data_IF_864960592120
#
_entry.id   IF_864960592120
#
_cell.length_a   1.000
_cell.length_b   1.000
_cell.length_c   1.000
_cell.angle_alpha   90.00
_cell.angle_beta   90.00
_cell.angle_gamma   90.00
#
_symmetry.space_group_name_H-M   'P 1'
#
loop_
_entity.id
_entity.type
_entity.pdbx_description
1 polymer ?
#
# COMPACT_ATOMS: atom_id res chain seq x y z
N UNK A 1 8.94 4.20 5.20
CA UNK A 1 7.80 4.16 4.06
C UNK A 1 8.02 5.59 3.68
N UNK A 2 7.89 5.29 2.14
CA UNK A 2 7.65 6.72 1.49
C UNK A 2 6.39 6.84 1.44
N UNK A 3 5.76 8.02 2.51
CA UNK A 3 3.99 8.14 2.46
C UNK A 3 3.65 8.07 1.28
N UNK A 4 3.67 8.71 0.33
CA UNK A 4 3.30 9.19 -1.63
C UNK A 4 2.86 7.51 -1.77
N UNK A 5 3.85 7.05 -2.20
CA UNK A 5 3.90 5.77 -2.19
C UNK A 5 2.77 4.96 -1.90
N UNK A 6 2.55 4.94 -0.65
CA UNK A 6 1.10 4.19 0.57
C UNK A 6 0.03 5.01 -0.18
N UNK A 7 -0.08 6.16 -0.16
CA UNK A 7 -1.32 7.11 -0.93
C UNK A 7 -1.59 6.40 -2.29
N UNK A 8 -0.62 6.21 -3.08
CA UNK A 8 -0.70 5.78 -4.74
C UNK A 8 -1.47 4.66 -4.71
N UNK A 9 -0.42 3.89 -3.91
CA UNK A 9 -1.10 2.34 -3.50
C UNK A 9 -2.30 2.02 -3.41
N UNK A 10 -2.67 2.76 -2.27
CA UNK A 10 -4.38 3.17 -1.96
C UNK A 10 -5.28 3.58 -3.08
N UNK A 11 -4.89 4.61 -3.89
CA UNK A 11 -5.98 4.79 -5.22
C UNK A 11 -5.88 3.90 -5.35
N UNK A 12 -4.71 2.82 -6.20
CA UNK A 12 -4.64 2.25 -7.17
C UNK A 12 -5.75 0.91 -6.43
N UNK A 13 -5.72 0.38 -5.48
CA UNK A 13 -6.57 -0.38 -4.99
C UNK A 13 -8.17 0.05 -4.75
N UNK A 14 -8.50 1.47 -4.81
CA UNK A 14 -9.53 2.14 -4.56
C UNK A 14 -9.90 2.20 -3.20
N UNK A 15 -8.87 2.56 -2.14
CA UNK A 15 -9.05 2.49 -1.06
C UNK A 15 -9.00 3.86 -0.33
N UNK A 16 -9.74 4.19 0.55
CA UNK A 16 -9.10 5.59 1.12
C UNK A 16 -8.99 5.78 2.39
N UNK A 17 -7.31 6.56 2.41
CA UNK A 17 -6.51 6.45 3.43
C UNK A 17 -6.84 7.55 4.04
N UNK A 18 -7.85 8.46 3.99
CA UNK A 18 -8.00 10.02 4.92
C UNK A 18 -6.75 10.47 4.79
N UNK A 19 -5.55 10.74 3.34
CA UNK A 19 -4.54 11.03 4.05
C UNK A 19 -4.52 12.42 4.40
N UNK A 20 -4.00 12.60 5.28
CA UNK A 20 -2.75 13.60 5.26
C UNK A 20 -1.72 14.20 5.40
N UNK A 21 -0.91 15.01 4.76
CA UNK A 21 0.54 14.64 5.09
C UNK A 21 0.97 15.38 6.23
N UNK A 22 0.11 15.80 7.44
CA UNK A 22 0.66 15.44 8.82
C UNK A 22 0.41 14.11 9.62
N UNK A 23 1.71 13.48 10.57
CA UNK A 23 1.21 12.69 10.90
C UNK A 23 -0.20 12.56 11.70
N UNK A 24 -0.69 11.69 11.84
CA UNK A 24 -2.18 11.56 12.68
C UNK A 24 -2.59 9.83 12.42
N UNK A 25 -3.24 9.83 13.72
CA UNK A 25 -3.80 8.68 14.05
C UNK A 25 -4.74 7.80 12.87
N UNK A 26 -5.80 8.72 12.80
CA UNK A 26 -6.95 8.42 11.65
C UNK A 26 -6.05 7.62 10.26
N UNK A 27 -5.08 8.25 9.81
CA UNK A 27 -4.24 7.86 8.48
C UNK A 27 -3.63 6.20 8.93
N UNK A 28 -3.31 6.32 9.70
CA UNK A 28 -2.04 5.74 10.24
C UNK A 28 -2.95 4.18 10.64
N UNK A 29 -4.07 4.19 11.23
CA UNK A 29 -5.25 3.25 11.55
C UNK A 29 -5.29 2.96 10.16
N UNK A 30 -6.33 3.15 9.63
CA UNK A 30 -6.49 2.93 7.92
C UNK A 30 -5.37 2.80 6.73
N UNK A 31 -4.28 2.92 7.24
CA UNK A 31 -3.07 2.11 6.38
C UNK A 31 -2.62 0.90 7.08
N UNK A 32 -3.00 0.52 8.50
CA UNK A 32 -2.84 -0.40 8.99
C UNK A 32 -3.94 -1.61 8.48
N UNK A 33 -5.01 -1.16 8.36
CA UNK A 33 -6.24 -1.85 8.08
C UNK A 33 -6.12 -2.30 6.57
N UNK A 34 -5.58 -1.29 5.84
CA UNK A 34 -5.09 -1.61 4.33
C UNK A 34 -3.77 -2.64 4.41
N UNK A 35 -3.14 -2.76 5.29
CA UNK A 35 -1.91 -3.85 5.36
C UNK A 35 -2.74 -5.14 6.40
N UNK A 36 -3.56 -5.28 6.40
CA UNK A 36 -4.39 -6.53 7.16
C UNK A 36 -5.07 -7.48 5.98
N UNK A 37 -5.82 -5.98 5.02
CA UNK A 37 -6.87 -6.73 3.72
C UNK A 37 -5.77 -7.50 2.92
N UNK A 38 -4.63 -6.36 2.54
CA UNK A 38 -3.47 -7.04 1.27
C UNK A 38 -2.80 -8.42 2.56
N UNK A 39 -2.65 -8.32 3.34
CA UNK A 39 -2.04 -9.97 3.82
C UNK A 39 -2.99 -10.74 4.03
N UNK A 40 -4.49 -10.70 4.00
CA UNK A 40 -5.35 -11.43 3.78
C UNK A 40 -5.27 -11.89 1.93
N UNK A 41 -5.58 -11.06 1.20
CA UNK A 41 -5.69 -10.74 -0.80
C UNK A 41 -4.48 -11.74 -0.83
N UNK A 42 -3.20 -11.71 -0.43
CA UNK A 42 -1.73 -12.55 -0.25
C UNK A 42 -1.42 -13.61 0.23
N UNK A 43 -2.35 -13.89 1.33
CA UNK A 43 -2.22 -15.18 1.61
C UNK A 43 -1.96 -16.88 1.28
N UNK A 44 -2.21 -17.07 -0.07
CA UNK A 44 -1.76 -17.97 -0.95
C UNK A 44 -0.09 -17.93 -1.16
N UNK A 45 0.43 -16.53 -1.24
CA UNK A 45 1.64 -16.39 -1.16
C UNK A 45 2.77 -16.49 0.00
N UNK A 46 1.32 -16.58 1.29
CA UNK A 46 2.04 -16.81 2.65
C UNK A 46 3.00 -15.74 3.20
N UNK A 47 2.59 -14.72 3.02
CA UNK A 47 3.48 -13.36 3.53
C UNK A 47 4.22 -13.66 5.00
N UNK A 48 5.20 -13.52 5.62
CA UNK A 48 5.78 -13.42 6.85
C UNK A 48 5.47 -12.95 7.48
N UNK A 49 4.96 -11.54 7.44
CA UNK A 49 4.94 -10.66 8.10
C UNK A 49 4.28 -8.96 7.09
N UNK A 50 4.37 -7.98 7.85
CA UNK A 50 3.24 -6.85 7.57
C UNK A 50 4.50 -6.28 6.57
N UNK A 51 6.08 -6.52 6.63
CA UNK A 51 6.70 -5.86 5.71
C UNK A 51 6.75 -6.41 4.52
N UNK A 52 6.65 -7.45 3.75
CA UNK A 52 6.35 -7.99 2.59
C UNK A 52 4.81 -7.67 1.86
N UNK A 53 3.64 -7.24 2.97
CA UNK A 53 2.87 -6.27 2.56
C UNK A 53 3.05 -5.06 2.38
N UNK A 54 4.09 -4.90 3.17
CA UNK A 54 4.56 -3.20 2.67
C UNK A 54 5.19 -3.00 1.51
N UNK A 55 5.98 -4.08 1.22
CA UNK A 55 6.81 -4.29 0.05
C UNK A 55 5.88 -4.73 -1.17
N UNK A 56 5.09 -4.99 -1.13
CA UNK A 56 3.71 -4.72 -1.82
C UNK A 56 3.37 -3.82 -2.41
N UNK A 57 2.79 -3.13 -1.21
CA UNK A 57 1.96 -1.62 -1.25
C UNK A 57 3.06 -0.56 -2.02
N UNK A 58 4.45 -1.23 -1.58
CA UNK A 58 5.38 0.09 -2.26
C UNK A 58 5.38 -0.23 -3.79
N UNK A 59 5.65 -1.54 -4.54
CA UNK A 59 5.47 -1.45 -6.06
C UNK A 59 4.50 -0.69 -6.26
N UNK A 60 2.66 -1.13 -5.91
CA UNK A 60 2.21 -0.23 -6.75
C UNK A 60 1.84 0.71 -6.98
N UNK A 61 2.44 1.50 -5.56
CA UNK A 61 2.59 2.88 -5.49
C UNK A 61 3.63 3.54 -5.81
N UNK A 62 4.89 3.12 -6.39
CA UNK A 62 6.14 3.53 -6.69
C UNK A 62 6.01 3.85 -8.25
N UNK A 63 6.43 5.23 -8.49
CA UNK A 63 6.40 5.68 -10.00
C UNK A 63 7.78 5.06 -10.77
N UNK A 64 8.84 4.53 -9.72
CA UNK A 64 9.92 3.89 -9.75
C UNK A 64 9.71 2.47 -10.79
N UNK A 65 8.32 1.39 -10.96
CA UNK A 65 7.84 0.76 -11.33
C UNK A 65 7.10 1.22 -12.58
N UNK A 66 6.37 2.15 -13.41
CA UNK A 66 5.42 2.34 -13.73
C UNK A 66 5.65 1.94 -14.98
N UNK A 67 7.29 1.91 -15.51
CA UNK A 67 7.37 1.59 -17.00
C UNK A 67 7.37 -0.26 -17.14
N UNK A 68 6.69 -1.04 -16.07
CA UNK A 68 6.57 -2.59 -15.85
C UNK A 68 4.75 -2.54 -16.17
N UNK A 69 4.09 -1.64 -16.44
CA UNK A 69 3.11 -1.92 -16.42
C UNK A 69 2.71 -2.06 -18.04
N UNK A 70 2.30 -2.68 -18.65
CA UNK A 70 1.89 -3.23 -19.90
C UNK A 70 1.46 -1.99 -20.90
N UNK A 71 1.03 -0.99 -20.12
CA UNK A 71 0.08 0.08 -20.56
C UNK A 71 1.22 1.69 -20.72
N UNK A 72 2.24 1.00 -20.33
CA UNK A 72 3.73 2.18 -20.39
C UNK A 72 4.48 2.71 -21.62
#
# INVERSE_FOLDING_TARGET
MKPTAMMKAAVELGYDLDYSSKPNFQTYERLLHLSDLMKRELSDLKPKNHMDTQAFLWVIGSSEYEHLSPDG
#
